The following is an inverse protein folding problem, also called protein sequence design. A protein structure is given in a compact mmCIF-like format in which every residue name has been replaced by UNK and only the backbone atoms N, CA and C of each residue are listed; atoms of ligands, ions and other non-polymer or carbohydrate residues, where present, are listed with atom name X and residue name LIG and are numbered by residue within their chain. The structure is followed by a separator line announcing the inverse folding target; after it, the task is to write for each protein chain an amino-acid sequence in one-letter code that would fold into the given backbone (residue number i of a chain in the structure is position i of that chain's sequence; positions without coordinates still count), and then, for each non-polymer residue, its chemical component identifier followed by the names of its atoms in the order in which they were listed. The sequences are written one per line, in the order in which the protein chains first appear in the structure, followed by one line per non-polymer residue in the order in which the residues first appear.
data_IF_576743228546
#
_entry.id   IF_576743228546
#
_cell.length_a   1.000
_cell.length_b   1.000
_cell.length_c   1.000
_cell.angle_alpha   90.00
_cell.angle_beta   90.00
_cell.angle_gamma   90.00
#
_symmetry.space_group_name_H-M   'P 1'
#
loop_
_entity.id
_entity.type
_entity.pdbx_description
1 polymer ?
#
# COMPACT_ATOMS: atom_id res chain seq x y z
N UNK A 1 4.28 -22.96 -5.26
CA UNK A 1 4.38 -22.03 -4.58
C UNK A 1 5.81 -21.87 -6.06
N UNK A 2 5.80 -20.35 -6.02
CA UNK A 2 6.92 -20.31 -7.09
C UNK A 2 8.42 -20.54 -6.56
N UNK A 3 9.59 -20.96 -6.81
CA UNK A 3 10.82 -20.94 -6.48
C UNK A 3 11.20 -19.66 -6.20
N UNK A 4 11.81 -19.25 -5.43
CA UNK A 4 12.37 -17.59 -5.19
C UNK A 4 13.58 -18.10 -5.72
N UNK A 5 14.52 -17.58 -6.18
CA UNK A 5 15.66 -17.42 -6.92
C UNK A 5 16.64 -16.91 -5.81
N UNK A 6 18.11 -17.32 -5.78
CA UNK A 6 19.08 -16.72 -5.10
C UNK A 6 20.53 -16.27 -5.95
N UNK A 7 20.78 -15.22 -5.12
CA UNK A 7 21.88 -14.62 -5.76
C UNK A 7 22.89 -14.64 -4.62
N UNK A 8 24.19 -14.32 -5.42
CA UNK A 8 25.65 -15.13 -4.45
C UNK A 8 26.04 -13.38 -4.90
N UNK A 9 26.88 -13.03 -3.83
CA UNK A 9 27.41 -11.50 -3.79
C UNK A 9 28.72 -11.74 -3.30
N UNK A 10 29.84 -11.47 -3.83
CA UNK A 10 31.30 -11.38 -3.23
C UNK A 10 31.42 -9.97 -2.42
N UNK A 11 31.67 -10.34 -1.37
CA UNK A 11 32.21 -9.67 -0.40
C UNK A 11 33.86 -9.69 0.24
N UNK A 12 34.53 -8.13 0.47
CA UNK A 12 36.15 -8.51 1.20
C UNK A 12 35.93 -9.52 2.42
N UNK A 13 34.82 -10.31 2.43
CA UNK A 13 34.79 -11.30 3.74
C UNK A 13 34.36 -12.82 3.48
N UNK A 14 34.10 -12.59 2.09
CA UNK A 14 33.73 -14.34 1.03
C UNK A 14 32.52 -13.95 0.51
N UNK A 15 31.84 -14.89 0.07
CA UNK A 15 30.38 -14.60 -0.37
C UNK A 15 29.42 -15.23 0.30
N UNK A 16 28.21 -14.14 -0.09
CA UNK A 16 26.96 -14.07 0.84
C UNK A 16 26.21 -14.53 -0.17
N UNK A 17 25.01 -15.22 0.12
CA UNK A 17 23.91 -16.06 -0.30
C UNK A 17 22.73 -15.13 0.07
N UNK A 18 21.81 -14.74 -0.62
CA UNK A 18 20.19 -14.15 -0.14
C UNK A 18 19.16 -14.50 -1.37
N UNK A 19 18.02 -15.03 -0.41
CA UNK A 19 16.84 -14.72 -1.57
C UNK A 19 16.99 -13.43 -2.02
N UNK A 20 16.31 -13.37 -3.66
CA UNK A 20 16.38 -11.96 -4.05
C UNK A 20 15.30 -11.30 -3.11
N UNK A 21 14.32 -11.55 -2.08
CA UNK A 21 13.67 -10.65 -1.93
C UNK A 21 14.72 -9.85 -0.55
N UNK A 22 15.17 -10.75 0.27
CA UNK A 22 16.15 -10.28 1.39
C UNK A 22 17.49 -9.68 0.77
N UNK A 23 17.73 -9.86 -0.50
CA UNK A 23 18.74 -9.08 -1.11
C UNK A 23 17.99 -7.50 -1.48
N UNK A 24 16.70 -7.53 -1.83
CA UNK A 24 16.34 -6.60 -2.36
C UNK A 24 15.94 -5.07 -0.89
N UNK A 25 15.48 -6.22 0.02
CA UNK A 25 15.55 -5.47 1.54
C UNK A 25 16.74 -5.09 1.68
N UNK A 26 17.82 -5.12 1.24
CA UNK A 26 18.93 -4.42 1.84
C UNK A 26 19.21 -3.29 1.00
N UNK A 27 18.44 -3.00 0.33
CA UNK A 27 18.58 -2.14 -0.76
C UNK A 27 17.44 -1.12 -0.03
N UNK A 28 16.81 -1.26 0.83
CA UNK A 28 15.60 -0.52 1.36
C UNK A 28 13.81 -0.99 0.51
N UNK A 29 14.11 -2.00 -0.13
CA UNK A 29 13.04 -2.23 -0.93
C UNK A 29 11.83 -3.43 -0.61
N UNK A 30 11.02 -3.18 -0.21
CA UNK A 30 9.53 -4.04 0.12
C UNK A 30 8.67 -3.85 -1.19
N UNK A 31 8.68 -5.52 -1.12
CA UNK A 31 7.78 -5.81 -2.21
C UNK A 31 6.58 -6.23 -1.92
N UNK A 32 5.14 -5.43 -2.12
CA UNK A 32 3.96 -6.15 -1.82
C UNK A 32 3.02 -6.76 -3.08
N UNK A 33 3.04 -8.19 -3.60
CA UNK A 33 2.71 -8.08 -4.61
C UNK A 33 1.79 -9.07 -4.23
N UNK A 34 0.68 -9.30 -3.28
CA UNK A 34 -0.19 -9.87 -3.25
C UNK A 34 -1.45 -9.66 -2.78
N UNK A 35 -2.33 -10.33 -2.44
CA UNK A 35 -3.76 -9.60 -1.32
C UNK A 35 -3.26 -8.95 -0.01
N UNK A 36 -3.35 -8.11 0.19
CA UNK A 36 -3.47 -7.77 1.91
C UNK A 36 -4.07 -8.42 2.48
N UNK A 37 -3.52 -9.24 3.54
CA UNK A 37 -3.95 -10.14 4.40
C UNK A 37 -3.43 -9.84 6.01
N UNK A 38 -3.55 -10.54 6.90
CA UNK A 38 -2.02 -10.71 8.49
C UNK A 38 -0.97 -11.12 8.29
N UNK A 39 -1.05 -11.93 7.12
CA UNK A 39 0.09 -12.84 7.06
C UNK A 39 1.36 -11.85 6.26
N UNK A 40 0.76 -11.06 5.39
CA UNK A 40 1.03 -10.07 4.01
C UNK A 40 1.78 -8.70 5.20
N UNK A 41 0.58 -7.97 5.99
CA UNK A 41 0.59 -7.26 6.44
C UNK A 41 1.73 -7.16 7.63
N UNK A 42 1.82 -8.34 8.19
CA UNK A 42 2.92 -8.48 9.23
C UNK A 42 4.26 -8.89 8.63
N UNK A 43 4.09 -9.33 7.40
CA UNK A 43 5.99 -9.66 6.78
C UNK A 43 6.28 -7.60 6.34
N UNK A 44 5.30 -7.07 5.98
CA UNK A 44 5.45 -5.65 5.39
C UNK A 44 6.02 -4.66 6.72
N UNK A 45 5.31 -5.12 7.69
CA UNK A 45 5.48 -4.05 8.78
C UNK A 45 6.59 -4.54 9.73
N UNK A 46 6.99 -5.74 9.81
CA UNK A 46 8.42 -6.23 9.96
C UNK A 46 9.80 -5.56 9.29
N UNK A 47 9.26 -5.40 7.78
CA UNK A 47 10.46 -4.82 6.86
C UNK A 47 10.52 -3.65 7.29
N UNK A 48 9.12 -2.86 7.54
CA UNK A 48 9.74 -1.24 8.00
C UNK A 48 10.33 -1.28 9.10
N UNK A 49 9.81 -1.98 10.10
CA UNK A 49 10.49 -1.32 11.47
C UNK A 49 11.90 -1.81 11.28
N UNK A 50 12.31 -2.86 10.65
CA UNK A 50 13.83 -3.44 10.58
C UNK A 50 14.51 -2.57 9.82
N UNK A 51 13.89 -1.73 8.63
CA UNK A 51 14.70 -0.91 7.53
C UNK A 51 14.87 0.08 8.68
N UNK A 52 13.69 0.69 9.43
CA UNK A 52 14.08 2.14 10.27
C UNK A 52 15.26 1.99 11.31
N UNK A 53 15.04 0.42 11.82
CA UNK A 53 16.49 0.47 12.84
C UNK A 53 17.66 0.37 12.27
N UNK A 54 17.67 0.29 11.15
CA UNK A 54 19.06 0.41 10.48
C UNK A 54 19.45 1.46 9.68
N UNK A 55 18.37 1.92 9.19
CA UNK A 55 19.21 3.82 9.42
C UNK A 55 17.54 4.42 8.83
N UNK A 56 16.92 5.31 9.96
CA UNK A 56 15.73 6.18 10.04
C UNK A 56 16.06 7.25 9.34
N UNK A 57 17.00 7.93 8.26
CA UNK A 57 16.95 8.86 8.24
C UNK A 57 17.16 8.63 6.39
N UNK A 58 16.69 7.52 5.95
CA UNK A 58 17.08 7.52 4.61
C UNK A 58 15.44 6.54 4.39
N UNK A 59 14.87 6.69 2.71
CA UNK A 59 13.73 6.11 2.49
C UNK A 59 13.84 5.06 2.38
N UNK A 60 12.25 4.60 2.22
CA UNK A 60 12.01 3.07 1.80
C UNK A 60 11.19 2.92 1.24
N UNK A 61 11.32 2.26 0.16
CA UNK A 61 10.38 2.10 -1.17
C UNK A 61 9.92 0.46 -1.25
N UNK A 62 8.36 0.80 -1.09
CA UNK A 62 7.48 -0.46 -1.21
C UNK A 62 6.83 0.09 -2.53
N UNK A 63 6.85 -1.38 -3.00
CA UNK A 63 6.70 -1.34 -4.39
C UNK A 63 5.16 -2.53 -4.10
N UNK A 64 4.22 -1.81 -5.16
CA UNK A 64 2.62 -2.31 -4.76
C UNK A 64 2.23 -2.77 -5.99
N UNK A 65 1.92 -4.01 -6.07
CA UNK A 65 1.16 -4.69 -7.39
C UNK A 65 -0.07 -5.52 -6.66
N UNK A 66 -1.11 -4.95 -5.82
CA UNK A 66 -1.63 -5.89 -5.10
C UNK A 66 -3.27 -5.57 -5.29
N UNK A 67 -4.72 -6.84 -5.72
CA UNK A 67 -5.99 -6.82 -5.68
C UNK A 67 -6.23 -5.76 -4.45
N UNK A 68 -5.94 -5.39 -3.49
CA UNK A 68 -6.38 -4.89 -2.44
C UNK A 68 -6.50 -6.02 -1.28
N UNK A 69 -7.13 -6.26 -0.20
CA UNK A 69 -8.17 -7.23 0.50
C UNK A 69 -8.21 -6.46 1.93
N UNK A 70 -7.71 -7.24 3.16
CA UNK A 70 -8.33 -6.72 4.40
C UNK A 70 -7.98 -5.50 5.21
N UNK A 71 -9.13 -4.69 4.88
CA UNK A 71 -9.09 -3.15 5.57
C UNK A 71 -8.42 -3.34 7.00
N UNK A 72 -8.52 -3.96 7.88
CA UNK A 72 -7.48 -3.98 9.51
C UNK A 72 -6.37 -4.32 8.95
N UNK A 73 -5.69 -5.24 8.22
CA UNK A 73 -4.27 -5.33 7.73
C UNK A 73 -3.49 -4.05 6.65
N UNK A 74 -4.33 -3.36 5.98
CA UNK A 74 -4.16 -2.57 5.64
C UNK A 74 -3.97 -1.10 6.21
N UNK A 75 -4.92 -1.19 7.39
CA UNK A 75 -4.67 -0.27 7.97
C UNK A 75 -3.12 -0.14 9.05
N UNK A 76 -3.05 -1.60 9.70
CA UNK A 76 -1.72 -1.96 10.20
C UNK A 76 -0.34 -1.82 9.21
N UNK A 77 -0.19 -1.82 8.00
CA UNK A 77 0.66 -1.38 7.57
C UNK A 77 0.68 -0.15 7.02
N UNK A 78 -0.01 0.89 7.07
CA UNK A 78 -0.64 2.36 6.99
C UNK A 78 -0.31 3.20 8.18
N UNK A 79 -0.54 2.64 9.27
CA UNK A 79 0.06 3.41 10.95
C UNK A 79 1.42 2.53 10.73
N UNK A 80 2.14 1.90 10.37
CA UNK A 80 3.28 1.96 10.53
C UNK A 80 4.26 2.53 9.52
N UNK A 81 3.89 2.53 8.40
CA UNK A 81 4.74 4.10 7.53
C UNK A 81 4.52 5.45 7.97
N UNK A 82 3.05 5.95 8.51
CA UNK A 82 3.51 7.27 9.05
C UNK A 82 3.81 7.00 10.60
N UNK A 83 3.99 5.65 11.34
CA UNK A 83 4.61 5.99 12.70
C UNK A 83 5.97 5.70 12.78
N UNK A 84 6.75 5.36 11.51
CA UNK A 84 8.01 5.59 11.61
C UNK A 84 8.60 6.74 10.79
N UNK A 85 10.05 6.78 11.77
CA UNK A 85 11.15 8.46 10.92
C UNK A 85 11.26 8.25 9.35
N UNK A 86 11.53 7.22 8.99
CA UNK A 86 11.89 7.12 7.28
C UNK A 86 10.30 7.26 6.85
N UNK A 87 10.75 8.47 5.60
CA UNK A 87 9.43 8.42 4.42
C UNK A 87 9.77 6.71 3.14
N UNK A 88 8.57 6.97 3.43
CA UNK A 88 8.12 5.56 2.45
C UNK A 88 7.75 6.30 1.26
N UNK A 89 8.26 5.75 0.35
CA UNK A 89 8.01 6.28 -0.67
C UNK A 89 7.39 4.83 -1.72
N UNK A 90 6.26 5.05 -2.06
CA UNK A 90 5.63 3.97 -2.68
C UNK A 90 5.46 4.47 -4.10
N UNK A 91 5.62 3.06 -4.66
CA UNK A 91 5.21 2.98 -6.51
C UNK A 91 4.47 1.45 -6.54
N UNK A 92 3.34 2.41 -7.43
CA UNK A 92 2.76 1.06 -8.40
C UNK A 92 3.14 0.57 -9.61
N UNK A 93 3.16 -0.96 -9.71
CA UNK A 93 3.69 -1.81 -11.04
C UNK A 93 2.32 -2.56 -10.59
N UNK A 94 1.83 -2.61 -12.08
CA UNK A 94 0.82 -3.60 -12.48
C UNK A 94 -0.61 -3.03 -12.26
N UNK A 95 -0.74 -3.37 -11.25
CA UNK A 95 -2.34 -2.59 -10.00
C UNK A 95 -1.98 -2.38 -8.99
N UNK A 96 -2.84 -1.18 -8.46
CA UNK A 96 -3.12 -1.27 -7.18
C UNK A 96 -4.47 -1.08 -6.52
N UNK A 97 -5.03 -1.88 -5.97
CA UNK A 97 -6.57 -1.58 -6.50
C UNK A 97 -6.97 -1.90 -4.78
N UNK A 98 -8.23 -1.03 -4.26
CA UNK A 98 -8.94 -1.18 -2.99
C UNK A 98 -8.14 -0.77 -2.09
N UNK A 99 -7.67 -1.56 -1.20
CA UNK A 99 -6.05 -1.15 0.01
C UNK A 99 -5.44 -0.95 -0.67
N UNK A 100 -4.97 -1.49 -2.00
CA UNK A 100 -3.87 -1.47 -2.66
C UNK A 100 -3.37 0.04 -2.91
N UNK A 101 -4.54 0.63 -3.81
CA UNK A 101 -4.70 2.06 -3.97
C UNK A 101 -4.15 3.14 -2.60
N UNK A 102 -5.20 2.24 -1.66
CA UNK A 102 -4.90 3.37 -0.67
C UNK A 102 -4.03 3.02 0.36
N UNK A 103 -2.80 2.28 -0.05
CA UNK A 103 -1.71 2.39 0.49
C UNK A 103 -0.56 3.29 -0.51
N UNK A 104 -1.06 2.99 -1.60
CA UNK A 104 -0.18 4.00 -2.41
C UNK A 104 -0.47 5.21 -2.70
N UNK A 105 -1.88 5.42 -2.07
CA UNK A 105 -2.27 7.05 -2.07
C UNK A 105 -0.96 7.39 -0.35
N UNK A 106 -0.85 6.94 0.43
CA UNK A 106 -0.22 6.87 1.85
C UNK A 106 1.12 6.66 1.87
N UNK A 107 1.77 6.78 0.81
CA UNK A 107 3.11 7.10 0.65
C UNK A 107 3.97 8.87 0.87
N UNK A 108 4.78 9.04 1.59
CA UNK A 108 5.20 10.24 1.66
C UNK A 108 5.36 11.20 0.31
N UNK A 109 4.40 12.44 0.30
CA UNK A 109 4.21 13.28 -0.11
C UNK A 109 5.34 13.79 -1.02
N UNK A 110 4.90 13.77 -2.30
CA UNK A 110 6.09 14.04 -3.47
C UNK A 110 6.83 12.62 -3.83
N UNK A 111 6.31 11.27 -2.91
CA UNK A 111 6.80 10.46 -3.29
C UNK A 111 6.33 9.21 -3.29
N UNK A 112 5.14 9.47 -3.98
CA UNK A 112 4.46 8.32 -4.71
C UNK A 112 4.13 8.27 -6.55
N UNK A 113 4.12 7.24 -6.91
CA UNK A 113 4.90 6.98 -8.12
C UNK A 113 3.61 5.63 -9.00
N UNK A 114 3.54 5.75 -9.98
CA UNK A 114 2.99 4.70 -10.92
C UNK A 114 4.11 4.83 -11.67
N UNK A 115 4.23 3.32 -12.83
CA UNK A 115 4.28 3.03 -13.80
C UNK A 115 3.19 3.17 -14.77
N UNK A 116 3.86 3.63 -16.08
CA UNK A 116 3.28 3.86 -17.01
C UNK A 116 1.45 3.48 -17.39
N UNK A 117 1.89 2.15 -17.05
CA UNK A 117 0.96 0.86 -17.62
C UNK A 117 0.35 0.52 -16.24
N UNK A 118 0.14 1.19 -15.25
CA UNK A 118 -0.30 0.55 -13.99
C UNK A 118 -1.71 0.89 -13.91
N UNK A 119 -2.55 0.63 -13.26
CA UNK A 119 -4.12 0.36 -12.76
C UNK A 119 -4.26 0.75 -11.39
N UNK A 120 -4.98 1.66 -11.47
CA UNK A 120 -5.63 2.15 -9.55
C UNK A 120 -7.09 2.02 -9.64
N UNK A 121 -7.24 1.20 -8.83
CA UNK A 121 -9.11 1.24 -8.65
C UNK A 121 -9.16 1.69 -7.04
N UNK A 122 -9.95 2.51 -6.99
CA UNK A 122 -10.47 3.32 -5.67
C UNK A 122 -12.06 2.79 -5.60
N UNK A 123 -12.39 2.46 -4.23
CA UNK A 123 -13.90 2.06 -3.81
C UNK A 123 -14.03 2.11 -2.35
N UNK A 124 -15.26 2.16 -1.93
CA UNK A 124 -15.49 2.35 -0.47
C UNK A 124 -15.16 0.49 0.05
N UNK A 125 -15.58 -0.09 1.18
CA UNK A 125 -15.19 -1.11 2.11
C UNK A 125 -16.39 -2.16 1.75
N UNK A 126 -16.09 -3.09 1.34
CA UNK A 126 -16.89 -4.50 1.18
C UNK A 126 -17.03 -5.12 2.22
N UNK A 127 -18.30 -5.58 2.76
CA UNK A 127 -18.73 -6.29 3.89
C UNK A 127 -19.96 -6.54 4.05
N UNK A 128 -20.11 -7.37 5.14
CA UNK A 128 -21.63 -7.75 5.09
C UNK A 128 -21.68 -8.71 6.59
N UNK A 129 -23.08 -8.87 6.83
CA UNK A 129 -23.29 -9.54 8.60
C UNK A 129 -24.86 -10.19 8.37
N UNK A 130 -24.56 -11.44 9.45
CA UNK A 130 -25.57 -12.07 9.11
C UNK A 130 -25.71 -12.61 10.76
N UNK A 131 -27.18 -12.50 10.94
CA UNK A 131 -27.05 -13.18 12.68
C UNK A 131 -28.57 -12.73 13.41
N UNK A 132 -28.86 -11.98 14.48
CA UNK A 132 -29.41 -11.48 14.30
C UNK A 132 -29.87 -9.18 14.11
N UNK A 133 -30.75 -9.16 14.13
CA UNK A 133 -31.13 -7.84 13.91
C UNK A 133 -29.93 -6.53 14.44
N UNK A 134 -29.92 -6.93 16.01
CA UNK A 134 -28.72 -5.95 16.53
C UNK A 134 -27.52 -6.53 16.04
N UNK A 135 -27.00 -7.50 15.86
CA UNK A 135 -25.79 -7.95 15.85
C UNK A 135 -25.30 -7.04 13.87
N UNK A 136 -26.79 -7.10 12.96
CA UNK A 136 -26.61 -6.65 11.60
C UNK A 136 -26.53 -4.98 12.05
N UNK A 137 -26.96 -4.84 12.70
CA UNK A 137 -26.71 -3.19 13.01
C UNK A 137 -25.27 -2.60 13.26
N UNK A 138 -25.13 -3.56 14.42
CA UNK A 138 -23.45 -3.01 14.74
C UNK A 138 -23.00 -3.41 13.81
N UNK A 139 -22.52 -4.30 12.87
CA UNK A 139 -21.93 -4.79 11.63
C UNK A 139 -22.00 -3.11 10.93
N UNK A 140 -23.55 -3.00 10.85
CA UNK A 140 -23.42 -1.81 9.37
C UNK A 140 -22.73 -0.71 10.15
N UNK A 141 -23.22 -0.26 11.14
CA UNK A 141 -22.26 1.11 11.88
C UNK A 141 -20.63 0.88 11.62
N UNK A 142 -20.15 -0.48 12.02
CA UNK A 142 -19.04 -0.93 11.66
C UNK A 142 -18.37 -0.28 10.59
N UNK A 143 -18.41 -0.82 9.42
CA UNK A 143 -18.38 -0.52 8.27
C UNK A 143 -18.36 0.80 7.66
N UNK A 144 -19.81 1.43 8.23
CA UNK A 144 -19.96 2.82 8.23
C UNK A 144 -18.58 3.87 8.44
N UNK A 145 -18.05 3.61 9.55
CA UNK A 145 -17.16 4.01 10.33
C UNK A 145 -15.70 3.91 9.24
N UNK A 146 -15.55 2.69 9.11
CA UNK A 146 -14.73 2.33 8.84
C UNK A 146 -14.34 3.14 6.69
N UNK A 147 -15.81 3.02 6.28
CA UNK A 147 -15.66 3.93 5.20
C UNK A 147 -15.49 5.43 5.38
N UNK A 148 -16.43 6.45 6.47
CA UNK A 148 -15.61 7.50 6.80
C UNK A 148 -14.18 7.26 7.15
N UNK A 149 -13.72 6.53 7.88
CA UNK A 149 -12.23 7.05 8.03
C UNK A 149 -11.40 6.70 7.05
N UNK A 150 -11.17 5.86 6.20
CA UNK A 150 -10.80 5.41 5.06
C UNK A 150 -10.60 6.71 3.43
N UNK A 151 -12.18 7.30 3.61
CA UNK A 151 -12.73 8.50 2.69
C UNK A 151 -11.74 9.40 3.54
N UNK A 152 -11.72 10.12 4.76
CA UNK A 152 -10.79 10.97 5.35
C UNK A 152 -9.37 10.76 4.93
N UNK A 153 -8.82 9.99 5.24
CA UNK A 153 -7.43 9.45 5.06
C UNK A 153 -6.95 9.69 3.50
N UNK A 154 -8.17 8.93 2.41
CA UNK A 154 -8.05 9.47 1.12
C UNK A 154 -8.09 10.86 0.70
N UNK A 155 -8.97 11.92 1.33
CA UNK A 155 -9.07 13.28 0.87
C UNK A 155 -7.51 14.08 1.16
N UNK A 156 -7.53 13.40 2.38
CA UNK A 156 -5.77 14.26 3.30
C UNK A 156 -4.98 14.15 2.14
N UNK A 157 -4.96 12.38 1.79
CA UNK A 157 -4.06 12.12 0.84
C UNK A 157 -3.67 12.94 -0.81
N UNK A 158 -4.74 12.98 -1.30
CA UNK A 158 -5.53 13.52 -2.89
C UNK A 158 -5.33 14.77 -2.55
N UNK A 159 -6.09 15.79 -1.40
CA UNK A 159 -6.36 16.76 -1.80
C UNK A 159 -7.40 16.92 -2.38
N UNK A 160 -8.35 16.05 -2.56
CA UNK A 160 -9.91 16.42 -3.05
C UNK A 160 -10.92 16.64 -1.64
N UNK A 161 -11.99 17.14 -1.93
CA UNK A 161 -12.89 17.19 -1.18
C UNK A 161 -13.33 16.04 -0.99
N UNK A 162 -13.99 15.75 0.74
CA UNK A 162 -13.94 14.31 1.06
C UNK A 162 -15.58 13.79 0.87
N UNK A 163 -15.93 14.79 0.26
CA UNK A 163 -17.56 14.68 -0.71
C UNK A 163 -17.33 13.96 -2.20
N UNK A 164 -15.77 14.38 -2.58
CA UNK A 164 -15.65 14.31 -3.79
C UNK A 164 -15.09 12.54 -3.68
N UNK A 165 -14.80 12.41 -2.92
CA UNK A 165 -13.89 11.03 -2.71
C UNK A 165 -15.02 9.80 -2.26
N UNK A 166 -16.26 10.48 -1.26
CA UNK A 166 -17.76 9.48 -1.19
C UNK A 166 -18.06 9.22 -2.17
N UNK A 167 -18.28 10.33 -3.54
CA UNK A 167 -18.92 9.46 -4.81
C UNK A 167 -18.05 9.15 -5.66
N UNK A 168 -17.21 9.14 -5.75
CA UNK A 168 -15.73 8.25 -6.62
C UNK A 168 -15.19 7.28 -6.04
N UNK A 169 -15.48 6.65 -4.89
CA UNK A 169 -15.25 5.52 -3.92
C UNK A 169 -16.91 5.07 -3.81
N UNK A 170 -17.84 5.32 -4.20
CA UNK A 170 -19.07 4.51 -3.92
C UNK A 170 -19.18 3.14 -4.85
N UNK A 171 -18.38 3.00 -5.76
CA UNK A 171 -17.98 2.03 -6.44
C UNK A 171 -16.74 2.00 -7.33
N UNK A 172 -16.46 0.76 -7.83
CA UNK A 172 -15.12 0.78 -8.89
C UNK A 172 -15.02 1.93 -9.35
N UNK A 173 -13.86 2.79 -9.18
CA UNK A 173 -13.45 3.05 -9.61
C UNK A 173 -11.77 2.96 -10.32
N UNK A 174 -11.91 3.00 -11.44
CA UNK A 174 -10.74 2.57 -12.22
C UNK A 174 -9.77 3.72 -12.79
N UNK A 175 -8.51 3.70 -13.16
CA UNK A 175 -7.74 5.05 -13.12
C UNK A 175 -6.24 4.44 -13.69
N UNK A 176 -6.13 4.83 -14.76
CA UNK A 176 -4.98 4.98 -15.66
C UNK A 176 -4.06 5.52 -14.53
N UNK A 177 -2.64 5.47 -14.44
CA UNK A 177 -1.46 5.76 -13.81
C UNK A 177 -1.16 7.50 -14.40
N UNK A 178 -1.93 7.90 -15.14
CA UNK A 178 -1.80 9.29 -15.83
C UNK A 178 -3.21 10.04 -14.94
N UNK A 179 -4.50 9.15 -14.98
CA UNK A 179 -5.48 9.66 -13.92
C UNK A 179 -5.48 9.76 -12.77
N UNK A 180 -4.09 8.88 -12.13
CA UNK A 180 -4.35 9.09 -10.75
C UNK A 180 -3.35 9.59 -9.96
N UNK A 181 -2.56 10.20 -11.24
CA UNK A 181 -1.50 11.49 -11.23
C UNK A 181 -2.64 12.38 -10.81
N UNK A 182 -3.36 12.49 -11.62
CA UNK A 182 -3.51 13.91 -12.06
C UNK A 182 -5.33 13.76 -11.09
N UNK A 183 -5.73 12.97 -10.23
CA UNK A 183 -6.28 12.82 -9.10
C UNK A 183 -5.80 13.24 -7.77
N UNK A 184 -4.61 12.98 -7.30
CA UNK A 184 -3.71 13.14 -6.91
C UNK A 184 -3.24 11.78 -5.62
N UNK A 185 -3.51 10.97 -6.52
CA UNK A 185 -3.22 9.27 -5.84
C UNK A 185 -1.77 9.11 -5.71
N UNK A 186 -0.92 9.58 -6.72
CA UNK A 186 0.49 9.36 -7.11
C UNK A 186 1.03 11.02 -7.39
N UNK A 187 2.30 11.21 -7.05
CA UNK A 187 2.63 12.28 -7.56
C UNK A 187 3.40 12.39 -8.87
N UNK A 188 3.99 11.45 -9.37
CA UNK A 188 4.72 11.25 -10.51
C UNK A 188 4.04 9.77 -11.51
N UNK A 189 3.95 9.73 -12.77
CA UNK A 189 4.37 8.50 -13.43
C UNK A 189 5.92 8.63 -14.03
N UNK A 190 6.02 7.13 -13.36
CA UNK A 190 7.88 6.89 -13.87
C UNK A 190 8.10 6.06 -15.37
N UNK A 191 8.41 6.71 -15.97
CA UNK A 191 8.69 6.20 -17.30
C UNK A 191 10.36 5.61 -17.59
N UNK A 192 11.15 5.76 -16.64
CA UNK A 192 12.78 5.01 -16.85
C UNK A 192 13.12 5.66 -14.64
N UNK A 193 13.82 4.70 -14.52
CA UNK A 193 14.60 4.68 -13.13
C UNK A 193 15.40 5.67 -13.20
#
# INVERSE_FOLDING_TARGET
MALVPYVVEQTNRGERQYDIFSRLLNDRIIVLSDEVNDATASLVVAQLLYLEGQDSEKDISLYINSPGGSVSAGLAIYDTMQYIKCDVSTICMGMAASMGAFLLSSGAKGKRFALPNSEIMIHQPLGGAQGQATDIKIAAEHILRTRDKLNKILAENTGKPIEQIAIDTERDNWLSAQEAMDYGIVDKVFYKR
#
